data_IF_088092229408
#
_entry.id   IF_088092229408
#
_cell.length_a   1.000
_cell.length_b   1.000
_cell.length_c   1.000
_cell.angle_alpha   90.00
_cell.angle_beta   90.00
_cell.angle_gamma   90.00
#
_symmetry.space_group_name_H-M   'P 1'
#
loop_
_entity.id
_entity.type
_entity.pdbx_description
1 polymer ?
#
# COMPACT_ATOMS: atom_id res chain seq x y z
N UNK A 1 47.00 8.63 10.98
CA UNK A 1 46.35 7.48 12.03
C UNK A 1 45.49 7.76 12.29
N UNK A 2 44.17 7.28 12.55
CA UNK A 2 42.83 7.90 13.36
C UNK A 2 42.55 6.92 14.16
N UNK A 3 42.50 6.90 15.60
CA UNK A 3 42.34 5.71 16.43
C UNK A 3 40.59 5.29 16.30
N UNK A 4 40.27 3.86 16.30
CA UNK A 4 39.01 3.24 16.48
C UNK A 4 37.79 3.98 17.23
N UNK A 5 38.18 4.55 18.49
CA UNK A 5 37.82 4.98 19.15
C UNK A 5 37.45 7.30 18.52
N UNK A 6 38.13 7.03 17.93
CA UNK A 6 38.06 8.76 17.79
C UNK A 6 36.71 8.63 16.23
N UNK A 7 36.71 7.69 15.10
CA UNK A 7 35.50 7.13 14.44
C UNK A 7 34.27 6.92 15.16
N UNK A 8 34.27 6.22 15.81
CA UNK A 8 33.40 6.26 16.57
C UNK A 8 32.57 7.00 17.20
N UNK A 9 33.02 7.91 17.90
CA UNK A 9 32.81 9.39 18.29
C UNK A 9 32.43 10.24 17.77
N UNK A 10 33.39 10.39 16.46
CA UNK A 10 32.95 11.08 15.34
C UNK A 10 31.13 10.36 14.40
N UNK A 11 31.30 9.36 14.50
CA UNK A 11 30.01 8.87 13.96
C UNK A 11 28.77 8.79 15.07
N UNK A 12 28.88 8.67 16.45
CA UNK A 12 28.01 9.38 17.77
C UNK A 12 27.51 10.77 17.56
N UNK A 13 28.39 11.61 17.13
CA UNK A 13 28.20 13.06 16.85
C UNK A 13 26.87 13.54 15.66
N UNK A 14 27.33 12.53 14.91
CA UNK A 14 27.20 12.56 13.27
C UNK A 14 25.71 11.66 14.03
N UNK A 15 25.16 11.63 15.35
CA UNK A 15 24.01 10.94 15.28
C UNK A 15 23.86 9.30 14.60
N UNK A 16 24.92 8.92 14.28
CA UNK A 16 24.77 7.20 13.61
C UNK A 16 25.51 6.36 14.93
N UNK A 17 24.67 5.06 15.11
CA UNK A 17 24.96 4.20 15.62
C UNK A 17 26.30 3.92 15.48
N UNK A 18 27.17 3.81 14.62
CA UNK A 18 28.23 3.05 14.17
C UNK A 18 29.48 3.65 13.02
N UNK A 19 30.19 2.55 12.85
CA UNK A 19 31.00 3.29 11.51
C UNK A 19 30.08 2.48 10.55
N UNK A 20 29.88 1.71 10.61
CA UNK A 20 29.26 0.60 9.60
C UNK A 20 27.27 1.42 9.16
N UNK A 21 27.18 1.76 10.05
CA UNK A 21 25.58 2.94 9.85
C UNK A 21 25.94 4.05 9.22
N UNK A 22 26.94 4.99 9.08
CA UNK A 22 27.63 6.26 8.94
C UNK A 22 28.21 5.77 7.39
N UNK A 23 29.12 4.72 6.72
CA UNK A 23 29.42 4.39 5.73
C UNK A 23 28.19 4.01 5.14
N UNK A 24 27.39 3.10 5.41
CA UNK A 24 25.99 2.55 4.70
C UNK A 24 25.16 3.83 4.44
N UNK A 25 24.97 4.83 5.18
CA UNK A 25 24.11 6.15 5.13
C UNK A 25 24.98 6.59 4.01
N UNK A 26 26.28 7.24 3.74
CA UNK A 26 26.96 7.80 2.89
C UNK A 26 27.21 7.27 1.50
N UNK A 27 27.61 6.02 1.39
CA UNK A 27 27.29 5.60 0.10
C UNK A 27 25.99 5.54 -0.57
N UNK A 28 24.71 5.22 0.09
CA UNK A 28 23.41 5.40 -0.52
C UNK A 28 23.47 6.42 -0.70
N UNK A 29 23.88 8.07 -0.06
CA UNK A 29 23.24 9.44 -0.52
C UNK A 29 24.23 9.71 -1.34
N UNK A 30 25.24 9.30 -1.53
CA UNK A 30 25.70 9.35 -2.96
C UNK A 30 25.61 8.65 -4.10
N UNK A 31 25.56 7.44 -4.34
CA UNK A 31 24.45 6.55 -5.03
C UNK A 31 23.42 7.32 -5.71
N UNK A 32 22.52 7.90 -4.83
CA UNK A 32 21.27 8.53 -4.91
C UNK A 32 21.49 10.12 -6.01
N UNK A 33 22.92 10.45 -5.63
CA UNK A 33 22.79 11.42 -6.46
C UNK A 33 23.73 11.36 -8.15
N UNK A 34 23.63 10.17 -8.41
CA UNK A 34 24.22 9.43 -9.84
C UNK A 34 23.35 8.41 -10.48
N UNK A 35 21.92 8.81 -9.64
CA UNK A 35 20.59 7.74 -10.67
C UNK A 35 19.50 9.26 -10.89
N UNK A 36 19.83 9.87 -11.86
CA UNK A 36 18.87 10.53 -12.39
C UNK A 36 17.64 10.34 -13.28
N UNK A 37 17.78 8.04 -13.45
CA UNK A 37 16.86 6.97 -13.87
C UNK A 37 16.11 6.87 -12.30
N UNK A 38 16.05 7.17 -11.14
CA UNK A 38 15.30 6.86 -10.33
C UNK A 38 14.36 7.75 -9.85
N UNK A 39 14.01 8.79 -10.49
CA UNK A 39 13.30 9.93 -10.53
C UNK A 39 12.09 9.66 -10.74
N UNK A 40 11.55 8.81 -11.75
CA UNK A 40 10.00 8.55 -12.36
C UNK A 40 9.38 7.34 -11.18
N UNK A 41 10.32 6.71 -10.59
CA UNK A 41 9.93 5.89 -9.57
C UNK A 41 9.12 6.82 -8.38
N UNK A 42 9.93 7.47 -7.77
CA UNK A 42 9.35 8.30 -7.00
C UNK A 42 8.07 9.11 -7.24
N UNK A 43 8.44 10.20 -8.37
CA UNK A 43 6.86 11.28 -8.76
C UNK A 43 6.07 10.47 -9.12
N UNK A 44 5.55 8.69 -9.86
CA UNK A 44 4.57 8.37 -10.21
C UNK A 44 4.02 8.05 -8.42
N UNK A 45 4.26 7.49 -7.82
CA UNK A 45 4.12 6.97 -6.47
C UNK A 45 3.83 7.89 -5.47
N UNK A 46 4.61 8.71 -5.40
CA UNK A 46 4.83 10.38 -4.60
C UNK A 46 2.97 11.16 -5.34
N UNK A 47 2.70 11.27 -6.48
CA UNK A 47 1.76 11.99 -6.99
C UNK A 47 0.48 10.44 -6.67
N UNK A 48 0.58 9.51 -6.69
CA UNK A 48 -0.33 8.29 -6.08
C UNK A 48 -0.73 8.65 -4.48
N UNK A 49 0.56 8.69 -3.69
CA UNK A 49 0.00 9.10 -2.15
C UNK A 49 -0.31 10.58 -2.19
N UNK A 50 0.01 11.33 -2.73
CA UNK A 50 -0.42 12.91 -2.60
C UNK A 50 -2.14 12.92 -2.84
N UNK A 51 -2.27 12.27 -3.98
CA UNK A 51 -4.09 12.29 -4.36
C UNK A 51 -4.80 11.63 -3.79
N UNK A 52 -4.51 10.50 -3.54
CA UNK A 52 -5.53 8.97 -2.35
C UNK A 52 -5.18 9.48 -1.23
N UNK A 53 -4.10 9.80 -0.58
CA UNK A 53 -3.70 10.23 1.11
C UNK A 53 -5.06 10.57 1.89
N UNK A 54 -5.23 11.82 1.50
CA UNK A 54 -6.68 11.88 2.39
C UNK A 54 -8.14 11.64 2.51
N UNK A 55 -8.29 10.89 1.37
CA UNK A 55 -8.96 10.22 1.48
C UNK A 55 -8.99 8.60 1.51
N UNK A 56 -8.24 8.63 1.82
CA UNK A 56 -7.56 7.26 2.19
C UNK A 56 -7.69 7.35 3.99
N UNK A 57 -7.20 8.35 4.53
CA UNK A 57 -7.25 8.21 6.11
C UNK A 57 -8.66 8.81 6.78
N UNK A 58 -9.51 9.69 5.59
CA UNK A 58 -10.75 10.00 5.83
C UNK A 58 -11.59 8.77 5.98
N UNK A 59 -11.51 7.65 5.07
CA UNK A 59 -12.02 6.77 4.99
C UNK A 59 -11.60 5.28 6.25
N UNK A 60 -10.36 5.68 6.26
CA UNK A 60 -10.06 4.40 7.26
C UNK A 60 -10.56 4.80 8.89
N UNK A 61 -9.99 6.30 9.08
CA UNK A 61 -10.56 6.88 10.54
C UNK A 61 -11.77 6.57 10.52
N UNK A 62 -12.82 6.79 9.76
CA UNK A 62 -14.41 6.44 9.81
C UNK A 62 -14.76 4.88 10.29
N UNK A 63 -13.90 4.33 10.01
CA UNK A 63 -13.70 2.89 10.26
C UNK A 63 -12.71 2.21 11.70
N UNK A 64 -12.15 3.27 11.89
CA UNK A 64 -10.89 2.99 13.08
C UNK A 64 -11.64 1.54 14.48
N UNK A 65 -12.95 1.74 14.95
CA UNK A 65 -13.45 0.95 15.60
C UNK A 65 -14.49 -0.05 15.11
N UNK A 66 -14.27 -0.19 13.72
CA UNK A 66 -15.53 -1.05 13.60
C UNK A 66 -14.53 -2.23 12.31
N UNK A 67 -15.06 -2.69 11.44
CA UNK A 67 -14.25 -3.90 10.60
C UNK A 67 -13.89 -3.63 9.25
N UNK A 68 -12.06 -3.73 9.32
CA UNK A 68 -12.01 -3.36 7.94
C UNK A 68 -11.40 -5.35 7.43
N UNK A 69 -12.83 -5.31 6.03
CA UNK A 69 -11.96 -7.06 5.37
C UNK A 69 -11.47 -6.66 4.31
N UNK A 70 -10.89 -7.30 4.12
CA UNK A 70 -9.93 -7.45 3.11
C UNK A 70 -10.37 -8.50 1.82
N UNK A 71 -10.77 -8.18 0.29
CA UNK A 71 -11.37 -9.16 -0.52
C UNK A 71 -10.15 -9.44 -1.70
N UNK A 72 -9.97 -10.27 -1.87
CA UNK A 72 -8.65 -10.57 -2.60
C UNK A 72 -8.73 -12.20 -2.94
N UNK A 73 -8.53 -12.14 -4.34
CA UNK A 73 -8.01 -13.99 -4.95
C UNK A 73 -6.41 -14.52 -5.35
N UNK A 74 -6.45 -15.42 -5.48
CA UNK A 74 -4.48 -15.73 -5.83
C UNK A 74 -3.44 -15.03 -5.14
N UNK A 75 -2.31 -14.40 -6.00
CA UNK A 75 -1.04 -13.73 -5.17
C UNK A 75 -1.67 -12.76 -4.41
N UNK A 76 -2.82 -11.93 -4.96
CA UNK A 76 -3.32 -11.02 -4.34
C UNK A 76 -3.77 -10.86 -2.88
N UNK A 77 -3.86 -12.62 -2.04
CA UNK A 77 -4.19 -12.73 -1.00
C UNK A 77 -3.14 -12.76 -0.49
N UNK A 78 -2.00 -12.94 -1.11
CA UNK A 78 -0.95 -13.17 0.37
C UNK A 78 -0.67 -11.51 0.71
N UNK A 79 -0.74 -10.28 -0.12
CA UNK A 79 -0.62 -9.09 -0.09
C UNK A 79 -2.02 -8.52 0.95
N UNK A 80 -3.04 -9.23 0.35
CA UNK A 80 -4.16 -8.53 1.38
C UNK A 80 -3.95 -9.55 3.00
N UNK A 81 -3.71 -10.31 2.94
CA UNK A 81 -2.83 -11.31 4.26
C UNK A 81 -1.68 -10.26 5.51
N UNK A 82 -0.54 -9.80 4.74
CA UNK A 82 0.39 -8.79 5.04
C UNK A 82 -0.48 -7.50 5.18
N UNK A 83 -1.18 -6.74 4.69
CA UNK A 83 -2.09 -5.59 4.75
C UNK A 83 -2.88 -5.40 6.12
N UNK A 84 -3.89 -6.75 6.20
CA UNK A 84 -4.30 -7.26 7.26
C UNK A 84 -3.68 -7.04 8.93
N UNK A 85 -2.50 -7.93 8.37
CA UNK A 85 -1.07 -8.06 9.80
C UNK A 85 -1.12 -6.43 10.13
N UNK A 86 -0.62 -6.04 9.16
CA UNK A 86 -0.05 -4.21 9.46
C UNK A 86 -1.51 -3.24 9.98
N UNK A 87 -2.39 -3.42 9.37
CA UNK A 87 -3.77 -2.90 10.19
C UNK A 87 -4.22 -3.15 11.36
N UNK A 88 -4.17 -4.69 11.63
CA UNK A 88 -4.22 -5.35 12.70
C UNK A 88 -3.33 -4.63 14.37
N UNK A 89 -1.72 -4.37 13.69
CA UNK A 89 -0.55 -4.02 14.36
C UNK A 89 -0.92 -2.91 15.17
N UNK A 90 -1.74 -2.12 13.82
CA UNK A 90 -1.98 -0.59 14.20
C UNK A 90 -3.30 -0.19 14.82
N UNK A 91 -3.96 -1.37 15.83
CA UNK A 91 -5.03 -1.55 16.31
C UNK A 91 -6.31 -1.43 15.82
N UNK A 92 -6.29 -1.64 14.19
CA UNK A 92 -7.44 -2.02 13.34
C UNK A 92 -8.26 -2.87 13.78
N UNK A 93 -9.56 -3.50 13.58
CA UNK A 93 -10.18 -4.59 13.61
C UNK A 93 -9.98 -5.34 11.83
N UNK A 94 -9.23 -5.86 11.67
CA UNK A 94 -9.03 -6.47 10.40
C UNK A 94 -9.25 -7.60 10.07
N UNK A 95 -9.81 -8.18 8.83
CA UNK A 95 -9.86 -10.08 8.62
C UNK A 95 -9.13 -10.09 7.17
N UNK A 96 -9.03 -10.64 6.52
CA UNK A 96 -7.86 -10.89 5.14
C UNK A 96 -9.47 -11.83 4.99
N UNK A 97 -10.36 -12.53 4.87
CA UNK A 97 -11.23 -13.43 4.18
C UNK A 97 -12.50 -12.62 4.19
N UNK A 98 -12.70 -12.80 2.84
CA UNK A 98 -14.29 -12.57 2.55
C UNK A 98 -15.50 -12.76 3.41
N UNK A 99 -16.10 -12.19 4.17
CA UNK A 99 -17.53 -12.93 4.54
C UNK A 99 -18.61 -12.24 4.60
N UNK A 100 -19.62 -13.21 2.94
CA UNK A 100 -20.29 -12.89 2.47
C UNK A 100 -21.57 -12.05 3.02
N UNK A 101 -22.11 -12.80 4.63
CA UNK A 101 -23.06 -12.90 5.06
C UNK A 101 -22.54 -11.28 6.24
N UNK A 102 -21.41 -11.07 5.80
CA UNK A 102 -21.16 -9.30 6.44
C UNK A 102 -21.72 -7.80 5.37
N UNK A 103 -21.99 -8.14 3.74
CA UNK A 103 -22.32 -7.69 2.98
C UNK A 103 -24.38 -7.36 3.20
N UNK A 104 -24.71 -6.70 3.94
CA UNK A 104 -25.81 -6.87 4.38
C UNK A 104 -26.14 -5.09 4.62
N UNK A 105 -27.69 -4.71 4.38
CA UNK A 105 -27.63 -2.60 4.52
C UNK A 105 -27.43 -2.61 6.28
N UNK A 106 -27.84 -4.00 7.14
CA UNK A 106 -26.89 -3.61 9.00
C UNK A 106 -25.78 -2.89 8.90
N UNK A 107 -24.71 -3.43 7.35
CA UNK A 107 -23.66 -3.32 7.79
C UNK A 107 -23.12 -2.32 7.21
N UNK A 108 -23.93 -1.45 6.84
CA UNK A 108 -22.98 -0.51 6.07
C UNK A 108 -22.22 0.90 6.46
N UNK A 109 -22.44 0.89 7.78
CA UNK A 109 -21.39 1.89 8.53
C UNK A 109 -20.59 1.37 9.34
N UNK A 110 -20.86 -0.55 9.59
CA UNK A 110 -19.67 -1.13 10.29
C UNK A 110 -18.81 -1.92 9.59
N UNK A 111 -19.02 -1.96 8.29
CA UNK A 111 -17.70 -3.02 7.74
C UNK A 111 -16.97 -1.77 6.38
N UNK A 112 -16.13 -1.90 6.17
CA UNK A 112 -15.59 -1.01 4.84
C UNK A 112 -14.73 -2.22 4.07
N UNK A 113 -14.83 -2.45 3.10
CA UNK A 113 -13.93 -3.42 2.28
C UNK A 113 -13.00 -2.82 1.20
N UNK A 114 -11.44 -3.31 1.85
CA UNK A 114 -10.25 -3.40 0.85
C UNK A 114 -10.37 -4.17 0.01
N UNK A 115 -10.45 -4.10 -1.47
CA UNK A 115 -10.46 -4.96 -2.57
C UNK A 115 -9.12 -4.70 -3.49
N UNK A 116 -8.26 -5.98 -3.56
CA UNK A 116 -6.85 -6.31 -4.13
C UNK A 116 -7.36 -6.97 -5.32
N UNK A 117 -7.07 -6.46 -6.45
CA UNK A 117 -7.05 -6.60 -7.89
C UNK A 117 -6.21 -6.29 -8.88
N UNK A 118 -5.30 -6.89 -9.77
CA UNK A 118 -4.23 -6.41 -10.63
C UNK A 118 -5.23 -6.26 -11.81
N UNK A 119 -6.01 -6.67 -12.63
CA UNK A 119 -7.01 -6.77 -13.06
C UNK A 119 -8.22 -5.75 -13.02
N UNK A 120 -8.24 -5.85 -12.14
CA UNK A 120 -9.61 -4.87 -12.00
C UNK A 120 -11.23 -5.78 -12.67
N UNK A 121 -10.82 -6.46 -12.72
CA UNK A 121 -11.91 -7.57 -13.79
C UNK A 121 -11.72 -9.11 -13.19
N UNK A 122 -11.61 -9.29 -11.91
CA UNK A 122 -11.77 -10.62 -11.20
C UNK A 122 -13.49 -10.61 -11.29
N UNK A 123 -13.86 -11.53 -11.73
CA UNK A 123 -15.19 -12.08 -11.60
C UNK A 123 -16.03 -11.79 -10.34
N UNK A 124 -15.60 -12.92 -9.30
CA UNK A 124 -15.49 -13.33 -8.05
C UNK A 124 -15.55 -12.06 -6.86
N UNK A 125 -14.98 -11.03 -7.74
CA UNK A 125 -14.60 -9.84 -6.34
C UNK A 125 -15.51 -8.33 -7.44
N UNK A 126 -15.60 -8.52 -8.37
CA UNK A 126 -16.91 -7.97 -8.64
C UNK A 126 -18.25 -8.25 -8.16
N UNK A 127 -18.52 -9.43 -8.24
CA UNK A 127 -19.95 -10.00 -7.74
C UNK A 127 -19.73 -9.37 -6.46
N UNK A 128 -18.88 -10.05 -5.35
CA UNK A 128 -18.76 -9.35 -3.73
C UNK A 128 -18.93 -7.74 -3.81
N UNK A 129 -17.95 -6.65 -4.53
CA UNK A 129 -18.14 -5.58 -5.07
C UNK A 129 -19.77 -4.93 -5.01
N UNK A 130 -19.93 -5.19 -5.74
CA UNK A 130 -21.36 -5.21 -6.67
C UNK A 130 -22.57 -5.70 -5.50
N UNK A 131 -22.53 -6.41 -4.58
CA UNK A 131 -23.29 -6.49 -3.26
C UNK A 131 -22.85 -5.68 -2.25
N UNK A 132 -21.71 -5.13 -2.37
CA UNK A 132 -21.26 -4.33 -1.25
C UNK A 132 -22.04 -3.12 -1.70
N UNK A 133 -22.37 -2.39 -2.87
CA UNK A 133 -22.41 -1.40 -3.20
C UNK A 133 -23.74 -1.25 -3.22
N UNK A 134 -24.25 -2.47 -3.82
CA UNK A 134 -25.99 -2.48 -3.42
C UNK A 134 -26.86 -2.11 -2.07
N UNK A 135 -25.75 -2.63 -1.11
CA UNK A 135 -26.25 -2.55 0.30
C UNK A 135 -25.30 -1.68 1.22
N UNK A 136 -25.22 0.14 0.27
CA UNK A 136 -23.98 0.90 0.25
C UNK A 136 -22.69 1.04 0.87
N UNK A 137 -22.24 -0.25 1.02
CA UNK A 137 -21.13 -0.61 1.69
C UNK A 137 -19.56 -0.01 1.14
N UNK A 138 -18.69 0.75 1.85
CA UNK A 138 -18.09 1.57 1.26
C UNK A 138 -16.74 0.76 0.80
N UNK A 139 -16.21 0.49 -0.29
CA UNK A 139 -15.24 0.43 -0.69
C UNK A 139 -13.59 0.88 -1.10
N UNK A 140 -12.95 0.89 -0.68
CA UNK A 140 -11.20 0.77 -1.12
C UNK A 140 -10.84 0.30 -1.96
N UNK A 141 -10.27 0.11 -3.56
CA UNK A 141 -9.64 -1.02 -4.17
C UNK A 141 -8.19 -0.21 -4.77
N UNK A 142 -7.70 -1.20 -4.45
CA UNK A 142 -6.19 -1.47 -5.31
C UNK A 142 -6.29 -2.00 -6.56
N UNK A 143 -6.17 -1.42 -7.73
CA UNK A 143 -5.97 -2.09 -8.76
C UNK A 143 -4.78 -1.15 -10.00
N UNK A 144 -4.89 -2.13 -11.17
CA UNK A 144 -4.38 -1.72 -11.96
C UNK A 144 -3.96 -1.29 -13.17
N UNK A 145 -5.67 -1.10 -13.24
CA UNK A 145 -6.70 -0.23 -14.20
C UNK A 145 -7.36 0.18 -13.82
N UNK A 146 -7.56 1.84 -14.30
CA UNK A 146 -8.45 2.99 -13.69
C UNK A 146 -9.66 2.59 -14.54
N UNK A 147 -9.49 1.96 -15.62
CA UNK A 147 -10.92 1.77 -16.62
C UNK A 147 -11.82 0.52 -16.34
N UNK A 148 -10.95 -0.15 -14.81
CA UNK A 148 -11.44 -1.72 -14.82
C UNK A 148 -12.77 -1.68 -14.09
N UNK A 149 -13.66 -2.99 -14.13
CA UNK A 149 -14.91 -2.24 -13.91
C UNK A 149 -15.33 -2.56 -11.89
N UNK A 150 -13.74 -2.68 -10.86
CA UNK A 150 -14.12 -2.74 -9.81
C UNK A 150 -13.41 -1.22 -9.53
N UNK A 151 -12.50 -0.69 -10.45
CA UNK A 151 -12.32 0.93 -10.32
C UNK A 151 -13.33 1.81 -10.07
N UNK A 152 -14.44 1.52 -11.13
CA UNK A 152 -15.90 2.11 -11.50
C UNK A 152 -16.65 1.76 -10.79
N UNK A 153 -16.73 1.35 -9.60
CA UNK A 153 -18.12 0.56 -8.76
C UNK A 153 -17.59 0.73 -7.33
N UNK A 154 -16.09 1.22 -6.98
CA UNK A 154 -15.51 1.26 -5.75
C UNK A 154 -15.67 2.67 -5.62
N UNK A 155 -15.91 3.29 -3.73
CA UNK A 155 -16.12 4.79 -3.14
C UNK A 155 -14.69 5.29 -3.48
N UNK A 156 -13.36 4.65 -3.31
CA UNK A 156 -12.18 5.21 -3.56
C UNK A 156 -10.92 4.39 -4.74
N UNK A 157 -11.17 4.64 -5.88
CA UNK A 157 -10.04 3.21 -6.07
C UNK A 157 -8.85 4.28 -6.20
N UNK A 158 -7.58 3.23 -6.17
CA UNK A 158 -6.42 3.56 -5.78
C UNK A 158 -5.40 2.81 -6.80
N UNK A 159 -4.98 3.39 -8.11
CA UNK A 159 -4.84 3.19 -8.97
C UNK A 159 -3.25 2.75 -9.36
N UNK A 160 -2.84 1.74 -8.62
CA UNK A 160 -1.33 1.02 -8.95
C UNK A 160 -0.71 0.83 -10.45
N UNK A 161 0.00 1.83 -11.45
CA UNK A 161 0.49 1.74 -12.51
C UNK A 161 1.97 0.99 -12.13
N UNK A 162 1.53 -0.19 -12.44
CA UNK A 162 2.93 -0.87 -12.82
C UNK A 162 3.83 -0.12 -14.06
N UNK A 163 4.88 -0.39 -13.51
CA UNK A 163 6.47 0.22 -13.81
C UNK A 163 6.54 -0.65 -15.72
N UNK A 164 6.92 0.83 -16.73
CA UNK A 164 7.38 -0.24 -18.20
C UNK A 164 8.86 0.25 -17.93
N UNK A 165 9.34 0.16 -17.15
CA UNK A 165 10.92 0.18 -17.07
C UNK A 165 11.46 -0.77 -17.25
N UNK A 166 11.34 -2.29 -17.16
CA UNK A 166 11.59 -3.39 -17.12
C UNK A 166 10.85 -3.96 -18.28
N UNK A 167 10.61 -3.56 -19.26
CA UNK A 167 9.80 -3.85 -20.72
C UNK A 167 10.94 -4.50 -21.34
N UNK A 168 12.27 -3.94 -21.37
CA UNK A 168 13.52 -4.47 -22.05
C UNK A 168 13.90 -5.74 -21.63
N UNK A 169 13.55 -6.51 -20.51
CA UNK A 169 14.01 -7.74 -20.20
C UNK A 169 12.68 -9.46 -20.72
N UNK A 170 13.44 -9.93 -20.57
CA UNK A 170 12.58 -10.95 -21.29
C UNK A 170 11.27 -11.34 -20.71
N UNK A 171 11.33 -11.37 -19.61
CA UNK A 171 10.71 -11.61 -18.48
C UNK A 171 10.32 -10.70 -17.83
N UNK A 172 9.68 -9.33 -18.16
CA UNK A 172 9.33 -7.98 -16.89
C UNK A 172 8.93 -8.22 -15.89
N UNK A 173 9.35 -8.03 -14.40
CA UNK A 173 8.76 -8.35 -13.18
C UNK A 173 7.66 -7.77 -13.40
N UNK A 174 6.49 -8.04 -11.57
CA UNK A 174 5.41 -7.35 -12.15
C UNK A 174 5.43 -6.70 -10.62
N UNK A 175 5.22 -4.96 -11.13
CA UNK A 175 5.54 -4.22 -10.21
C UNK A 175 4.22 -3.86 -9.80
N UNK A 176 3.28 -4.40 -9.71
CA UNK A 176 2.12 -4.54 -9.27
C UNK A 176 1.89 -4.09 -7.79
N UNK A 177 2.59 -5.76 -7.25
CA UNK A 177 2.73 -5.94 -6.00
C UNK A 177 3.98 -4.86 -5.26
N UNK A 178 4.65 -5.05 -5.47
CA UNK A 178 5.78 -3.86 -4.85
C UNK A 178 5.44 -2.26 -4.51
N UNK A 179 4.95 -1.85 -5.87
CA UNK A 179 4.17 -0.46 -5.77
C UNK A 179 3.13 -0.56 -4.93
N UNK A 180 2.06 -1.62 -4.32
CA UNK A 180 1.12 -1.32 -3.81
C UNK A 180 1.69 -1.20 -2.08
N UNK A 181 2.38 -2.55 -2.16
CA UNK A 181 3.03 -2.58 -0.60
C UNK A 181 3.50 -1.11 0.03
N UNK A 182 4.49 -0.59 -1.24
CA UNK A 182 5.28 0.83 -0.43
C UNK A 182 4.17 1.86 -0.90
N UNK A 183 2.82 1.91 -1.18
CA UNK A 183 1.81 2.96 -0.85
C UNK A 183 0.79 2.98 0.20
N UNK A 184 0.73 1.61 0.69
CA UNK A 184 0.25 1.19 1.71
C UNK A 184 1.10 1.60 3.15
N UNK A 185 2.04 1.28 2.43
CA UNK A 185 3.32 1.56 3.85
C UNK A 185 3.44 3.28 4.34
N UNK A 186 3.46 3.92 3.19
CA UNK A 186 3.23 5.34 3.17
C UNK A 186 2.06 5.75 3.90
N UNK A 187 0.63 5.10 3.60
CA UNK A 187 -0.06 5.57 4.26
C UNK A 187 -0.18 5.04 5.58
N UNK A 188 -0.14 3.94 5.50
CA UNK A 188 -0.16 3.30 6.89
C UNK A 188 0.78 4.15 7.93
N UNK A 189 2.14 4.98 7.65
CA UNK A 189 3.21 6.01 8.27
C UNK A 189 1.90 7.13 8.72
N UNK A 190 1.00 7.72 8.31
CA UNK A 190 0.33 8.68 8.18
C UNK A 190 -0.98 8.60 8.85
N UNK A 191 -1.64 7.33 9.55
CA UNK A 191 -2.36 7.12 9.99
C UNK A 191 -2.57 5.91 11.40
N UNK A 192 -0.65 5.93 11.59
CA UNK A 192 -0.76 5.47 13.24
C UNK A 192 -0.49 6.11 14.24
N UNK A 193 -1.01 5.89 14.71
CA UNK A 193 -2.19 6.24 16.20
C UNK A 193 -0.44 6.27 17.41
#
# INVERSE_FOLDING_TARGET
YTSTTTVYKLCKKLNFEGYSDMIYHFTYSNQINDIETNIDIYTNTNNQIENNLEDFKKLIRKYENKLIMFVSTGISQTIANYMNERLSINGYRSISNAHLQLLTKEQKDEVLILAISRSGETKSLIDIIEQAKQNDIEVISFVGNANSKIAKISTLPIIIQGKNEFSKLKNPPNTFFSELILIFECFMSEISI
#
